data_IF_122748537666
#
_entry.id   IF_122748537666
#
_cell.length_a   1.000
_cell.length_b   1.000
_cell.length_c   1.000
_cell.angle_alpha   90.00
_cell.angle_beta   90.00
_cell.angle_gamma   90.00
#
_symmetry.space_group_name_H-M   'P 1'
#
loop_
_entity.id
_entity.type
_entity.pdbx_description
1 polymer ?
#
# COMPACT_ATOMS: atom_id res chain seq x y z
N UNK A 1 12.11 -3.95 12.61
CA UNK A 1 12.28 -5.45 11.60
C UNK A 1 11.57 -6.48 12.19
N UNK A 2 11.71 -6.61 13.75
CA UNK A 2 11.33 -8.17 14.04
C UNK A 2 9.94 -8.48 14.19
N UNK A 3 9.11 -7.24 14.65
CA UNK A 3 7.79 -7.08 14.55
C UNK A 3 7.31 -7.58 13.16
N UNK A 4 7.60 -6.77 11.86
CA UNK A 4 7.07 -6.89 10.88
C UNK A 4 7.07 -8.22 9.94
N UNK A 5 8.51 -8.96 10.82
CA UNK A 5 8.56 -10.07 10.45
C UNK A 5 7.63 -11.41 10.92
N UNK A 6 7.46 -10.98 11.68
CA UNK A 6 6.74 -12.28 12.90
C UNK A 6 4.96 -11.38 12.32
N UNK A 7 4.57 -10.86 11.62
CA UNK A 7 3.41 -10.45 11.07
C UNK A 7 3.45 -11.63 9.84
N UNK A 8 4.45 -11.53 8.94
CA UNK A 8 4.88 -11.92 7.93
C UNK A 8 4.52 -13.68 8.36
N UNK A 9 4.81 -13.96 9.23
CA UNK A 9 5.06 -15.34 9.28
C UNK A 9 3.71 -15.67 10.01
N UNK A 10 2.90 -15.11 10.55
CA UNK A 10 2.04 -15.50 11.03
C UNK A 10 1.20 -15.57 9.82
N UNK A 11 1.47 -14.90 9.05
CA UNK A 11 0.62 -15.20 7.49
C UNK A 11 1.19 -16.33 6.41
N UNK A 12 1.81 -16.86 6.98
CA UNK A 12 2.44 -18.24 6.07
C UNK A 12 3.52 -18.08 5.46
N UNK A 13 4.17 -16.96 5.58
CA UNK A 13 5.18 -16.71 4.68
C UNK A 13 6.79 -17.67 5.54
N UNK A 14 7.66 -18.34 4.88
CA UNK A 14 8.68 -18.78 5.52
C UNK A 14 9.61 -17.20 5.69
N UNK A 15 10.77 -18.55 6.20
CA UNK A 15 11.49 -16.96 7.15
C UNK A 15 12.48 -16.67 5.96
N UNK A 16 12.93 -17.12 4.36
CA UNK A 16 13.00 -15.95 3.94
C UNK A 16 12.89 -15.14 3.30
N UNK A 17 10.60 -15.54 3.01
CA UNK A 17 10.45 -14.40 2.33
C UNK A 17 9.81 -13.52 3.41
N UNK A 18 9.82 -13.83 4.58
CA UNK A 18 9.14 -12.74 6.22
C UNK A 18 10.71 -12.20 6.54
N UNK A 19 11.95 -12.57 6.08
CA UNK A 19 13.11 -11.35 6.03
C UNK A 19 13.14 -10.49 5.02
N UNK A 20 12.58 -10.62 3.75
CA UNK A 20 12.76 -10.06 2.38
C UNK A 20 11.66 -8.66 2.91
N UNK A 21 10.47 -9.46 3.07
CA UNK A 21 8.95 -8.30 3.36
C UNK A 21 9.22 -7.84 4.55
N UNK A 22 10.18 -7.90 5.85
CA UNK A 22 10.46 -7.02 6.46
C UNK A 22 10.96 -5.76 6.18
N UNK A 23 11.86 -6.24 5.03
CA UNK A 23 13.17 -5.23 4.61
C UNK A 23 12.21 -4.15 3.76
N UNK A 24 11.38 -4.41 2.70
CA UNK A 24 10.11 -3.61 2.36
C UNK A 24 9.14 -3.45 3.68
N UNK A 25 8.57 -3.48 4.41
CA UNK A 25 8.06 -3.21 5.19
C UNK A 25 8.64 -1.87 6.07
N UNK A 26 10.27 -1.92 6.33
CA UNK A 26 11.07 -1.03 6.54
C UNK A 26 10.86 -0.01 5.72
N UNK A 27 11.21 0.02 4.33
CA UNK A 27 11.44 0.62 3.38
C UNK A 27 10.05 1.50 3.27
N UNK A 28 8.79 1.16 3.12
CA UNK A 28 7.13 1.70 2.84
C UNK A 28 7.57 2.43 4.33
N UNK A 29 8.04 2.39 5.67
CA UNK A 29 7.70 3.09 6.66
C UNK A 29 8.70 4.63 6.53
N UNK A 30 9.77 4.09 5.71
CA UNK A 30 10.57 5.20 5.38
C UNK A 30 10.33 6.32 4.43
N UNK A 31 9.49 5.71 3.34
CA UNK A 31 9.03 7.20 1.96
C UNK A 31 7.63 7.44 2.69
N UNK A 32 6.62 6.74 3.70
CA UNK A 32 5.74 7.45 3.74
C UNK A 32 5.51 9.05 3.96
N UNK A 33 4.58 9.39 3.63
CA UNK A 33 4.59 10.71 4.49
C UNK A 33 3.75 10.87 5.75
N UNK A 34 3.69 9.83 6.40
CA UNK A 34 3.59 10.24 8.01
C UNK A 34 3.78 8.88 8.47
N UNK A 35 3.77 9.08 9.69
CA UNK A 35 4.66 8.06 10.46
C UNK A 35 3.47 6.82 10.58
N UNK A 36 3.93 5.23 9.96
CA UNK A 36 3.63 3.86 10.49
C UNK A 36 4.15 3.38 10.82
N UNK A 37 3.82 2.33 11.81
CA UNK A 37 4.11 1.22 12.61
C UNK A 37 4.68 0.26 11.93
N UNK A 38 5.44 -0.56 12.33
CA UNK A 38 5.92 -1.85 11.38
C UNK A 38 4.99 -3.21 11.14
N UNK A 39 3.73 -2.93 12.20
CA UNK A 39 2.69 -3.93 12.25
C UNK A 39 2.40 -3.75 10.74
N UNK A 40 1.32 -2.17 11.32
CA UNK A 40 0.48 -1.56 9.99
C UNK A 40 1.52 -1.20 8.71
N UNK A 41 2.41 -1.52 8.41
CA UNK A 41 3.36 -1.29 7.29
C UNK A 41 3.03 -2.84 6.54
N UNK A 42 3.50 -3.92 7.47
CA UNK A 42 3.81 -5.01 7.34
C UNK A 42 1.86 -5.76 6.85
N UNK A 43 0.76 -5.21 7.52
CA UNK A 43 -0.67 -5.52 7.43
C UNK A 43 -0.68 -5.05 5.55
N UNK A 44 -0.34 -3.82 5.30
CA UNK A 44 -0.62 -3.06 3.64
C UNK A 44 0.03 -3.98 2.99
N UNK A 45 1.60 -4.04 3.06
CA UNK A 45 1.64 -5.13 2.21
C UNK A 45 1.19 -6.90 1.61
N UNK A 46 0.98 -7.38 3.02
CA UNK A 46 0.07 -8.44 3.07
C UNK A 46 -1.35 -8.26 2.43
N UNK A 47 -1.78 -7.29 2.67
CA UNK A 47 -3.14 -7.17 1.66
C UNK A 47 -3.01 -6.66 0.11
N UNK A 48 -2.03 -6.33 0.47
CA UNK A 48 -2.05 -6.10 -1.76
C UNK A 48 -1.85 -7.33 -2.19
N UNK A 49 -0.54 -8.05 -1.08
CA UNK A 49 -0.25 -9.35 -2.19
C UNK A 49 -1.14 -10.68 -1.90
N UNK A 50 -2.48 -10.88 -1.18
CA UNK A 50 -2.83 -11.73 -1.06
C UNK A 50 -3.97 -11.40 -1.99
N UNK A 51 -4.23 -9.68 -2.24
CA UNK A 51 -5.53 -9.42 -2.91
C UNK A 51 -4.77 -9.67 -4.75
N UNK A 52 -4.32 -9.31 -5.20
CA UNK A 52 -3.79 -9.09 -6.34
C UNK A 52 -2.96 -10.66 -6.59
N UNK A 53 -1.99 -11.82 -5.37
CA UNK A 53 -1.29 -12.52 -5.82
C UNK A 53 -0.25 -11.93 -6.46
N UNK A 54 0.93 -11.27 -5.30
CA UNK A 54 1.84 -10.79 -6.03
C UNK A 54 2.81 -11.34 -4.91
N UNK A 55 4.21 -12.10 -5.68
CA UNK A 55 4.82 -12.97 -4.67
C UNK A 55 5.84 -12.06 -3.96
N UNK A 56 6.49 -12.41 -2.63
CA UNK A 56 7.29 -11.71 -2.43
C UNK A 56 8.68 -11.22 -2.69
N UNK A 57 9.01 -11.54 -3.62
CA UNK A 57 10.06 -10.77 -4.60
C UNK A 57 9.69 -9.51 -5.67
N UNK A 58 8.63 -9.81 -5.85
CA UNK A 58 7.89 -8.74 -6.01
C UNK A 58 7.09 -7.44 -5.46
N UNK A 59 7.46 -7.74 -4.00
CA UNK A 59 6.18 -6.92 -3.18
C UNK A 59 7.12 -5.40 -3.36
N UNK A 60 8.13 -5.00 -3.34
CA UNK A 60 9.17 -3.98 -3.84
C UNK A 60 7.84 -2.83 -4.36
N UNK A 61 7.54 -3.43 -5.61
CA UNK A 61 6.49 -3.16 -6.26
C UNK A 61 5.54 -2.13 -5.90
N UNK A 62 4.76 -2.62 -4.82
CA UNK A 62 3.86 -1.59 -4.67
C UNK A 62 4.26 -0.57 -4.14
N UNK A 63 5.55 -0.43 -2.92
CA UNK A 63 5.75 0.38 -2.46
C UNK A 63 6.29 1.22 -3.61
N UNK A 64 7.01 0.99 -4.50
CA UNK A 64 7.74 1.93 -5.63
C UNK A 64 6.27 2.76 -6.33
N UNK A 65 5.14 2.03 -6.08
CA UNK A 65 4.38 2.46 -7.25
C UNK A 65 3.60 3.52 -6.51
N UNK A 66 3.34 3.27 -4.72
CA UNK A 66 2.81 4.04 -4.10
C UNK A 66 3.55 5.72 -3.55
N UNK A 67 4.87 5.11 -3.67
CA UNK A 67 5.72 6.40 -3.64
C UNK A 67 5.64 7.06 -4.55
N UNK A 68 5.28 6.33 -6.37
CA UNK A 68 5.48 7.17 -7.31
C UNK A 68 4.40 8.03 -7.46
N UNK A 69 3.33 7.51 -7.08
CA UNK A 69 2.18 7.80 -6.82
C UNK A 69 1.95 9.56 -6.16
N UNK A 70 2.48 9.16 -4.80
CA UNK A 70 1.98 10.44 -3.88
C UNK A 70 3.58 11.44 -4.36
N UNK A 71 4.54 11.31 -5.02
CA UNK A 71 5.25 11.93 -5.40
C UNK A 71 4.81 12.99 -6.90
N UNK A 72 4.06 12.15 -7.55
CA UNK A 72 3.55 12.92 -8.55
C UNK A 72 2.38 13.41 -9.07
N UNK A 73 1.47 12.96 -8.23
CA UNK A 73 0.09 13.45 -7.70
C UNK A 73 -0.73 14.28 -6.45
N UNK A 74 -1.73 14.85 -6.38
CA UNK A 74 -1.80 15.52 -5.20
C UNK A 74 -2.98 14.51 -4.30
N UNK A 75 -2.29 13.81 -4.05
CA UNK A 75 -2.64 12.24 -3.06
C UNK A 75 -1.02 12.48 -1.76
N UNK A 76 -1.47 12.00 -0.70
CA UNK A 76 -0.85 11.28 0.31
C UNK A 76 -0.40 9.64 -0.11
N UNK A 77 0.76 9.52 0.08
CA UNK A 77 1.33 7.98 0.03
C UNK A 77 0.09 7.29 0.97
N UNK A 78 -0.51 7.64 2.34
CA UNK A 78 -1.14 7.48 3.68
C UNK A 78 -2.50 6.94 2.59
N UNK A 79 -3.04 7.79 2.33
CA UNK A 79 -4.62 8.27 1.78
C UNK A 79 -4.47 6.93 0.58
N UNK A 80 -3.59 7.49 -0.14
CA UNK A 80 -3.48 5.63 -1.12
C UNK A 80 -3.48 4.47 -0.84
N UNK A 81 -2.52 3.98 0.46
CA UNK A 81 -2.33 3.02 1.47
C UNK A 81 -3.93 2.57 1.84
N UNK A 82 -4.55 3.68 2.63
CA UNK A 82 -5.89 3.53 3.50
C UNK A 82 -6.77 3.13 2.22
N UNK A 83 -7.17 3.77 1.23
CA UNK A 83 -7.59 3.47 0.16
C UNK A 83 -7.43 1.85 -0.92
N UNK A 84 -6.30 1.93 -1.20
CA UNK A 84 -6.22 0.30 -1.25
C UNK A 84 -6.37 -0.54 -0.69
N UNK A 85 -6.48 -0.76 0.82
CA UNK A 85 -6.43 -1.81 1.60
C UNK A 85 -8.30 -1.82 2.02
N UNK A 86 -9.21 -0.83 1.57
CA UNK A 86 -10.23 -1.25 1.73
C UNK A 86 -10.74 -1.15 0.25
N UNK A 87 -10.22 -1.14 -0.83
CA UNK A 87 -11.02 -1.65 -2.18
C UNK A 87 -10.06 -3.10 -2.86
N UNK A 88 -9.04 -3.08 -2.59
CA UNK A 88 -8.30 -4.14 -3.49
C UNK A 88 -9.18 -5.68 -3.39
N UNK A 89 -9.81 -6.30 -2.22
CA UNK A 89 -10.40 -7.41 -2.63
C UNK A 89 -11.09 -7.27 -3.32
N UNK A 90 -11.83 -5.97 -3.56
CA UNK A 90 -13.37 -5.98 -4.27
C UNK A 90 -13.08 -5.86 -5.96
N UNK A 91 -11.87 -4.91 -5.80
CA UNK A 91 -11.23 -5.06 -7.48
C UNK A 91 -10.60 -5.87 -8.13
N UNK A 92 -9.94 -7.03 -7.00
CA UNK A 92 -9.23 -8.07 -7.61
C UNK A 92 -10.16 -9.65 -7.96
N UNK A 93 -11.55 -9.03 -7.47
CA UNK A 93 -12.79 -10.18 -7.52
C UNK A 93 -13.65 -9.50 -9.17
N UNK A 94 -13.28 -8.16 -9.04
CA UNK A 94 -13.80 -7.50 -10.34
C UNK A 94 -12.77 -7.83 -11.99
N UNK A 95 -11.40 -8.59 -11.48
CA UNK A 95 -10.69 -8.85 -12.61
C UNK A 95 -9.26 -7.72 -12.46
N UNK A 96 -9.60 -6.49 -11.70
CA UNK A 96 -8.52 -5.81 -11.76
C UNK A 96 -7.04 -6.11 -11.20
N UNK A 97 -6.03 -5.44 -11.76
CA UNK A 97 -5.10 -6.14 -11.35
C UNK A 97 -4.30 -4.88 -10.44
N UNK A 98 -3.03 -4.98 -9.63
CA UNK A 98 -3.04 -4.03 -8.96
C UNK A 98 -2.50 -2.66 -9.45
N UNK A 99 -1.91 -2.64 -10.71
CA UNK A 99 -1.59 -0.95 -11.74
C UNK A 99 -2.96 -0.43 -11.87
N UNK A 100 -4.02 -1.12 -12.34
CA UNK A 100 -5.02 -0.44 -12.62
C UNK A 100 -5.98 -0.18 -11.39
N UNK A 101 -5.46 -0.66 -10.15
CA UNK A 101 -6.33 -0.67 -9.22
C UNK A 101 -6.01 0.89 -8.35
N UNK A 102 -4.73 0.73 -8.02
CA UNK A 102 -3.62 2.05 -7.74
C UNK A 102 -4.25 3.41 -8.85
N UNK A 103 -4.22 3.11 -9.98
CA UNK A 103 -4.77 4.12 -10.90
C UNK A 103 -5.79 4.61 -10.51
N UNK A 104 -7.17 4.27 -10.54
CA UNK A 104 -8.27 4.14 -9.78
C UNK A 104 -8.25 4.92 -8.57
N UNK A 105 -8.23 4.32 -8.36
CA UNK A 105 -7.31 5.04 -6.76
C UNK A 105 -7.25 6.23 -6.44
N UNK A 106 -5.76 6.55 -6.75
CA UNK A 106 -5.36 7.59 -6.77
C UNK A 106 -6.52 8.77 -7.56
N UNK A 107 -6.86 8.51 -8.99
CA UNK A 107 -7.40 9.53 -9.36
C UNK A 107 -8.76 9.93 -8.58
N UNK A 108 -9.46 9.02 -8.06
CA UNK A 108 -10.91 9.02 -6.57
C UNK A 108 -10.11 9.89 -6.01
N UNK A 109 -8.92 10.03 -5.10
CA UNK A 109 -8.53 10.60 -4.03
C UNK A 109 -7.81 11.85 -3.93
N UNK A 110 -7.84 12.29 -5.66
CA UNK A 110 -7.11 13.51 -5.57
C UNK A 110 -7.97 14.51 -6.11
N UNK A 111 -9.10 13.40 -6.64
CA UNK A 111 -10.96 14.55 -7.33
C UNK A 111 -11.23 14.78 -5.35
N UNK A 112 -11.38 13.85 -4.50
CA UNK A 112 -12.13 14.14 -3.33
C UNK A 112 -10.90 14.88 -2.50
N UNK A 113 -9.96 15.09 -2.74
CA UNK A 113 -9.30 16.29 -2.01
C UNK A 113 -8.79 17.26 -2.56
N UNK A 114 -8.93 17.58 -3.46
CA UNK A 114 -9.48 18.64 -4.44
C UNK A 114 -10.91 19.42 -4.33
N UNK A 115 -11.95 18.16 -3.66
CA UNK A 115 -13.15 18.84 -4.10
C UNK A 115 -13.24 19.33 -2.42
N UNK A 116 -12.92 18.60 -1.74
CA UNK A 116 -12.60 18.69 0.17
C UNK A 116 -11.29 20.75 0.26
N UNK A 117 -10.69 20.85 -0.97
CA UNK A 117 -10.21 21.87 -0.30
C UNK A 117 -10.93 23.04 -0.92
N UNK A 118 -11.74 23.03 -1.89
CA UNK A 118 -12.99 23.71 -2.61
C UNK A 118 -14.24 24.39 -1.70
N UNK A 119 -14.49 23.20 -0.74
CA UNK A 119 -15.28 23.15 0.18
C UNK A 119 -15.08 24.01 1.59
N UNK A 120 -13.51 23.96 1.85
CA UNK A 120 -12.73 24.41 3.09
C UNK A 120 -11.94 26.01 2.39
N UNK A 121 -12.68 26.61 1.14
CA UNK A 121 -12.11 27.88 1.02
C UNK A 121 -13.85 28.87 0.84
N UNK A 122 -14.89 27.80 0.45
CA UNK A 122 -16.10 28.31 -0.26
C UNK A 122 -16.95 29.27 1.16
#
# INVERSE_FOLDING_TARGET
MIEAATEFRKNSFNDEDSATLALVATMYQNVADEAISAGDSASFIISQMKAFNIEASNATHVIDAVNEVSNNFAVSSTDVATALTKTSSAMSVLGNDFESTIGLVTAGTEIMTGQASKVARG
#
